data_IF_985858799306
#
_entry.id   IF_985858799306
#
_cell.length_a   1.000
_cell.length_b   1.000
_cell.length_c   1.000
_cell.angle_alpha   90.00
_cell.angle_beta   90.00
_cell.angle_gamma   90.00
#
_symmetry.space_group_name_H-M   'P 1'
#
loop_
_entity.id
_entity.type
_entity.pdbx_description
1 polymer ?
#
# COMPACT_ATOMS: atom_id res chain seq x y z
N UNK A 1 -14.85 -22.83 17.33
CA UNK A 1 -15.51 -21.57 16.91
C UNK A 1 -14.39 -21.18 15.92
N UNK A 2 -15.42 -21.06 14.10
CA UNK A 2 -14.72 -21.49 13.58
C UNK A 2 -13.58 -20.40 12.80
N UNK A 3 -12.20 -20.16 12.83
CA UNK A 3 -11.81 -18.87 12.44
C UNK A 3 -10.99 -19.11 11.16
N UNK A 4 -11.46 -19.71 10.37
CA UNK A 4 -10.46 -20.37 9.84
C UNK A 4 -11.36 -19.65 7.90
N UNK A 5 -12.07 -18.57 8.02
CA UNK A 5 -12.80 -18.27 6.51
C UNK A 5 -12.45 -16.74 6.59
N UNK A 6 -11.92 -15.52 7.31
CA UNK A 6 -11.99 -13.99 7.21
C UNK A 6 -11.43 -13.61 5.99
N UNK A 7 -11.89 -13.22 5.05
CA UNK A 7 -11.57 -12.72 3.33
C UNK A 7 -10.47 -11.71 4.21
N UNK A 8 -9.24 -12.46 3.58
CA UNK A 8 -8.13 -11.00 3.84
C UNK A 8 -8.40 -9.54 3.03
N UNK A 9 -8.06 -8.70 3.63
CA UNK A 9 -8.80 -7.13 2.84
C UNK A 9 -7.35 -6.68 3.35
N UNK A 10 -6.60 -6.35 2.14
CA UNK A 10 -5.49 -5.59 1.83
C UNK A 10 -5.58 -3.73 2.08
N UNK A 11 -4.98 -3.46 2.69
CA UNK A 11 -5.55 -1.49 2.86
C UNK A 11 -4.02 -1.27 2.10
N UNK A 12 -4.11 0.16 1.36
CA UNK A 12 -2.75 1.01 1.13
C UNK A 12 -3.07 2.18 1.45
N UNK A 13 -1.76 2.70 2.25
CA UNK A 13 -1.67 4.12 2.67
C UNK A 13 -1.79 5.01 2.00
N UNK A 14 -1.80 6.25 2.22
CA UNK A 14 -2.13 7.53 1.44
C UNK A 14 -2.50 8.44 2.55
N UNK A 15 -3.66 8.79 3.41
CA UNK A 15 -4.53 9.57 3.62
C UNK A 15 -4.48 8.28 5.33
N UNK A 16 -3.35 8.59 6.32
CA UNK A 16 -3.34 7.79 7.81
C UNK A 16 -4.87 7.81 8.11
N UNK A 17 -4.93 8.93 8.65
CA UNK A 17 -6.54 9.01 9.13
C UNK A 17 -7.91 8.13 8.94
N UNK A 18 -7.93 8.73 7.78
CA UNK A 18 -9.84 7.88 7.48
C UNK A 18 -9.28 6.10 7.40
N UNK A 19 -7.81 5.87 6.88
CA UNK A 19 -7.73 4.83 7.03
C UNK A 19 -7.51 3.64 8.19
N UNK A 20 -6.77 4.27 9.13
CA UNK A 20 -7.21 4.24 10.71
C UNK A 20 -9.06 4.09 11.18
N UNK A 21 -9.21 4.66 10.85
CA UNK A 21 -10.80 4.65 11.54
C UNK A 21 -11.69 3.41 11.02
N UNK A 22 -11.00 3.34 9.28
CA UNK A 22 -11.67 2.20 8.71
C UNK A 22 -11.66 0.61 9.32
N UNK A 23 -10.26 1.09 9.81
CA UNK A 23 -9.49 -0.37 10.59
C UNK A 23 -9.76 -1.05 11.68
N UNK A 24 -9.99 0.28 12.42
CA UNK A 24 -10.73 0.23 13.61
C UNK A 24 -12.51 -0.38 13.45
N UNK A 25 -13.15 -0.23 12.77
CA UNK A 25 -14.65 -0.32 12.70
C UNK A 25 -14.21 -1.95 12.11
N UNK A 26 -13.30 -2.30 10.86
CA UNK A 26 -13.22 -3.38 10.45
C UNK A 26 -12.88 -4.52 11.82
N UNK A 27 -12.19 -4.19 12.54
CA UNK A 27 -11.54 -4.26 14.18
C UNK A 27 -13.01 -5.02 14.40
N UNK A 28 -13.49 -4.16 15.02
CA UNK A 28 -14.55 -4.23 16.20
C UNK A 28 -15.83 -5.14 15.49
N UNK A 29 -16.07 -4.95 13.87
CA UNK A 29 -16.93 -5.98 13.49
C UNK A 29 -16.58 -7.33 13.43
N UNK A 30 -15.09 -7.53 13.99
CA UNK A 30 -14.50 -8.95 13.74
C UNK A 30 -13.19 -8.96 12.68
N UNK A 31 -13.12 -8.34 11.68
CA UNK A 31 -12.42 -8.53 10.57
C UNK A 31 -10.88 -8.15 11.01
N UNK A 32 -10.27 -9.31 11.48
CA UNK A 32 -9.06 -9.30 12.14
C UNK A 32 -7.56 -9.89 10.73
N UNK A 33 -8.41 -10.20 9.55
CA UNK A 33 -7.33 -10.39 8.54
C UNK A 33 -6.96 -9.53 7.62
N UNK A 34 -6.29 -8.58 7.95
CA UNK A 34 -5.66 -7.02 7.57
C UNK A 34 -4.66 -7.17 6.97
N UNK A 35 -3.86 -6.67 6.07
CA UNK A 35 -2.71 -6.35 5.26
C UNK A 35 -2.50 -4.79 5.39
N UNK A 36 -1.48 -4.48 5.11
CA UNK A 36 -1.51 -2.64 5.13
C UNK A 36 0.17 -2.72 4.24
N UNK A 37 0.07 -2.04 3.19
CA UNK A 37 0.85 -2.00 2.23
C UNK A 37 1.29 -0.44 2.38
N UNK A 38 2.14 0.07 2.37
CA UNK A 38 2.62 1.26 2.67
C UNK A 38 4.51 1.35 2.47
N UNK A 39 4.46 2.98 2.93
CA UNK A 39 6.34 3.40 3.40
C UNK A 39 6.56 3.06 4.03
N UNK A 40 7.71 2.08 4.55
CA UNK A 40 8.07 2.20 6.42
C UNK A 40 8.87 3.01 6.24
N UNK A 41 9.45 4.07 5.58
CA UNK A 41 10.28 5.46 6.14
C UNK A 41 9.47 6.58 5.54
N UNK A 42 10.33 7.56 6.41
CA UNK A 42 9.74 9.31 5.58
C UNK A 42 10.32 9.62 4.47
N UNK A 43 9.59 9.94 3.50
CA UNK A 43 9.94 10.30 1.94
C UNK A 43 10.86 11.09 1.94
N UNK A 44 11.54 11.83 3.43
CA UNK A 44 12.53 13.15 3.41
C UNK A 44 13.95 12.39 3.25
N UNK A 45 14.36 11.18 2.30
CA UNK A 45 15.83 11.51 2.67
C UNK A 45 16.18 10.59 3.68
N UNK A 46 15.38 10.67 5.17
CA UNK A 46 16.03 10.21 6.32
C UNK A 46 15.72 8.83 6.37
N UNK A 47 16.28 7.85 7.38
CA UNK A 47 15.96 6.65 7.82
C UNK A 47 15.16 6.30 8.38
N UNK A 48 14.18 7.63 8.96
CA UNK A 48 13.38 7.47 10.10
C UNK A 48 12.02 6.92 9.71
N UNK A 49 11.40 5.98 10.68
CA UNK A 49 10.17 5.04 10.54
C UNK A 49 9.44 6.61 9.95
N UNK A 50 8.40 6.23 8.85
CA UNK A 50 7.37 6.98 8.92
C UNK A 50 6.54 6.72 10.09
N UNK A 51 5.40 7.78 10.29
CA UNK A 51 4.09 7.60 11.46
C UNK A 51 3.18 6.68 10.82
N UNK A 52 2.87 6.48 9.42
CA UNK A 52 2.21 5.36 8.85
C UNK A 52 2.60 3.77 9.38
N UNK A 53 4.04 3.51 9.34
CA UNK A 53 4.34 2.39 9.71
C UNK A 53 4.65 2.13 11.00
N UNK A 54 4.52 2.80 12.01
CA UNK A 54 4.31 3.40 13.36
C UNK A 54 3.38 2.62 13.86
N UNK A 55 2.14 3.45 12.87
CA UNK A 55 1.00 3.61 13.53
C UNK A 55 0.12 2.18 13.10
N UNK A 56 0.26 1.52 12.08
CA UNK A 56 -0.09 0.59 11.66
C UNK A 56 0.73 -1.04 12.59
N UNK A 57 1.81 -0.89 12.87
CA UNK A 57 2.80 -1.97 13.82
C UNK A 57 2.11 -2.06 15.19
N UNK A 58 1.86 -0.79 15.66
CA UNK A 58 1.13 -0.70 17.46
C UNK A 58 -0.37 -0.86 16.99
N UNK A 59 -0.55 -1.51 15.86
CA UNK A 59 -2.20 -1.73 16.06
C UNK A 59 -2.17 -3.37 15.47
N UNK A 60 -1.06 -3.90 15.65
CA UNK A 60 -0.46 -5.30 15.51
C UNK A 60 -1.30 -6.19 13.79
N UNK A 61 -0.65 -4.92 12.94
CA UNK A 61 -1.62 -5.50 11.63
C UNK A 61 -0.12 -5.56 10.68
N UNK A 62 -0.18 -6.43 10.11
CA UNK A 62 1.15 -6.83 8.85
C UNK A 62 1.72 -5.86 7.76
N UNK A 63 2.66 -5.31 8.40
CA UNK A 63 2.99 -4.06 7.21
C UNK A 63 3.64 -4.34 5.84
N UNK A 64 3.40 -4.30 4.75
CA UNK A 64 4.28 -4.83 3.68
C UNK A 64 4.90 -3.66 2.91
N UNK A 65 6.21 -3.44 3.19
CA UNK A 65 7.19 -2.03 2.99
C UNK A 65 7.07 -2.05 1.12
N UNK A 66 6.46 -1.22 0.84
CA UNK A 66 6.36 -1.04 -0.73
C UNK A 66 6.59 0.13 -1.02
N UNK A 67 7.88 0.27 -1.81
CA UNK A 67 8.85 1.37 -2.74
C UNK A 67 8.68 1.23 -4.06
N UNK A 68 7.88 2.40 -4.42
CA UNK A 68 7.50 2.91 -5.85
C UNK A 68 8.29 4.59 -5.99
N UNK A 69 8.34 4.52 -7.38
CA UNK A 69 9.18 5.87 -7.57
C UNK A 69 7.84 7.16 -6.83
N UNK A 70 8.24 8.26 -6.76
CA UNK A 70 7.37 9.72 -7.20
C UNK A 70 7.67 10.11 -8.43
N UNK A 71 6.54 10.23 -9.35
CA UNK A 71 5.95 11.23 -10.17
C UNK A 71 6.61 12.83 -10.04
N UNK A 72 7.49 12.89 -9.51
CA UNK A 72 8.06 14.15 -9.77
C UNK A 72 7.37 15.18 -10.62
N UNK A 73 6.60 15.98 -10.25
CA UNK A 73 5.70 17.17 -10.93
C UNK A 73 6.82 18.22 -11.57
N UNK A 74 7.93 18.69 -11.16
CA UNK A 74 8.76 19.67 -11.48
C UNK A 74 9.72 19.06 -12.70
N UNK A 75 9.31 19.53 -13.71
CA UNK A 75 10.11 19.37 -15.00
C UNK A 75 10.98 20.81 -14.95
N UNK A 76 11.83 20.34 -14.37
CA UNK A 76 13.67 20.92 -14.46
C UNK A 76 14.67 20.40 -15.36
N UNK A 77 15.03 20.83 -16.25
CA UNK A 77 15.96 20.57 -17.27
C UNK A 77 17.41 19.18 -17.03
N UNK A 78 17.40 19.09 -15.16
CA UNK A 78 17.99 17.54 -15.14
C UNK A 78 17.58 16.65 -15.52
N UNK A 79 16.07 16.26 -16.10
CA UNK A 79 15.27 15.63 -16.33
C UNK A 79 15.20 13.43 -16.40
N UNK A 80 16.52 13.61 -17.31
CA UNK A 80 16.64 12.57 -18.65
C UNK A 80 17.12 11.45 -17.39
N UNK A 81 18.38 11.62 -16.70
CA UNK A 81 18.52 10.02 -15.79
C UNK A 81 17.17 10.59 -14.73
N UNK A 82 16.86 11.69 -14.18
CA UNK A 82 16.00 11.27 -12.78
C UNK A 82 14.50 10.58 -13.47
N UNK A 83 14.46 10.94 -14.84
CA UNK A 83 13.18 10.04 -15.47
C UNK A 83 12.93 8.91 -15.89
N UNK A 84 14.52 8.32 -15.65
CA UNK A 84 14.96 6.81 -15.99
C UNK A 84 14.66 6.35 -14.69
N UNK A 85 15.55 6.80 -13.43
CA UNK A 85 15.43 6.50 -12.14
C UNK A 85 13.77 6.00 -11.70
N UNK A 86 12.78 6.94 -11.86
CA UNK A 86 11.13 7.05 -11.66
C UNK A 86 10.97 5.92 -12.51
N UNK A 87 11.31 5.79 -13.72
CA UNK A 87 10.83 4.64 -14.69
C UNK A 87 11.29 3.29 -14.16
N UNK A 88 12.20 3.25 -13.68
CA UNK A 88 12.55 1.76 -12.73
C UNK A 88 12.09 1.31 -11.79
N UNK A 89 11.79 2.62 -10.60
CA UNK A 89 11.04 2.74 -9.38
C UNK A 89 9.51 2.21 -9.62
N UNK A 90 8.81 2.74 -11.03
CA UNK A 90 7.24 2.30 -11.22
C UNK A 90 7.46 0.93 -11.58
N UNK A 91 8.61 0.44 -12.54
CA UNK A 91 8.55 -0.72 -12.78
C UNK A 91 8.38 -1.23 -11.86
N UNK A 92 9.45 -1.33 -10.84
CA UNK A 92 9.69 -2.29 -9.51
C UNK A 92 8.76 -2.30 -8.70
N UNK A 93 8.14 -1.29 -7.97
CA UNK A 93 6.64 -1.31 -7.48
C UNK A 93 5.89 -1.33 -8.41
N UNK A 94 5.28 -2.05 -9.24
CA UNK A 94 4.49 -3.08 -10.50
C UNK A 94 4.64 -3.95 -10.50
N UNK A 95 5.87 -4.71 -10.76
CA UNK A 95 5.95 -5.66 -9.86
C UNK A 95 5.62 -6.44 -8.66
N UNK A 96 6.28 -5.93 -7.88
CA UNK A 96 5.69 -6.33 -6.70
C UNK A 96 4.91 -6.06 -6.09
N UNK A 97 4.15 -5.16 -6.62
CA UNK A 97 2.74 -5.00 -5.97
C UNK A 97 1.57 -6.17 -6.70
N UNK A 98 1.82 -6.76 -8.08
CA UNK A 98 1.81 -7.99 -8.19
C UNK A 98 1.82 -8.98 -7.54
N UNK A 99 3.03 -9.74 -7.30
CA UNK A 99 3.74 -10.38 -6.00
C UNK A 99 2.76 -10.31 -5.06
N UNK A 100 2.72 -8.88 -4.69
CA UNK A 100 1.53 -8.93 -3.33
C UNK A 100 0.34 -9.64 -3.41
N UNK A 101 -0.12 -9.43 -4.48
CA UNK A 101 -1.83 -9.10 -5.02
C UNK A 101 -1.37 -10.77 -5.50
N UNK A 102 -0.67 -11.72 -6.08
CA UNK A 102 -0.61 -13.15 -6.44
C UNK A 102 -0.54 -13.94 -5.05
N UNK A 103 0.39 -13.60 -4.37
CA UNK A 103 1.09 -14.25 -3.24
C UNK A 103 -0.08 -14.17 -1.63
N UNK A 104 -0.89 -12.98 -1.40
CA UNK A 104 -1.47 -12.73 -0.42
C UNK A 104 -3.04 -12.56 -1.10
N UNK A 105 -3.51 -12.91 -2.40
CA UNK A 105 -4.81 -12.91 -2.97
C UNK A 105 -6.03 -12.24 -2.04
N UNK A 106 -5.64 -10.93 -2.00
CA UNK A 106 -6.73 -10.13 -1.33
C UNK A 106 -8.31 -10.48 -1.64
N UNK A 107 -9.02 -10.78 -0.95
CA UNK A 107 -10.54 -10.41 -1.50
C UNK A 107 -10.91 -9.31 -1.70
N UNK A 108 -10.38 -8.39 -1.07
CA UNK A 108 -10.74 -7.06 -0.71
C UNK A 108 -9.95 -6.11 -0.81
N UNK A 109 -9.00 -4.65 -1.72
CA UNK A 109 -8.39 -3.86 -1.89
C UNK A 109 -9.24 -2.71 -1.20
N UNK A 110 -8.53 -2.20 -0.14
CA UNK A 110 -9.17 -0.84 -0.03
C UNK A 110 -7.73 0.28 -0.11
N UNK A 111 -8.39 1.26 -0.90
CA UNK A 111 -7.41 2.17 -1.06
C UNK A 111 -7.64 3.61 -0.42
N UNK A 112 -7.05 3.86 0.25
CA UNK A 112 -6.92 5.80 0.78
C UNK A 112 -6.15 6.80 0.04
N UNK A 113 -5.88 6.34 -1.09
CA UNK A 113 -5.10 7.41 -2.18
C UNK A 113 -3.32 6.85 -2.13
N UNK A 114 -3.31 8.44 -2.55
CA UNK A 114 -1.42 8.33 -3.03
C UNK A 114 -0.98 7.79 -3.78
N UNK A 115 0.74 7.89 -4.43
CA UNK A 115 0.76 7.27 -5.23
C UNK A 115 1.38 5.67 -5.26
N UNK A 116 1.64 5.44 -4.05
CA UNK A 116 1.45 4.04 -3.64
C UNK A 116 0.77 2.92 -3.95
N UNK A 117 -0.50 3.86 -3.80
CA UNK A 117 -1.90 3.27 -4.28
C UNK A 117 -1.90 2.35 -5.58
N UNK A 118 -1.83 3.21 -6.35
CA UNK A 118 -1.93 3.47 -7.93
C UNK A 118 -1.30 1.69 -8.20
N UNK A 119 -0.20 1.26 -8.35
CA UNK A 119 0.00 -0.01 -8.94
C UNK A 119 -0.34 -1.01 -8.18
N UNK A 120 -1.30 -1.13 -6.83
CA UNK A 120 -1.44 -1.74 -5.77
C UNK A 120 -3.10 -2.22 -6.20
N UNK A 121 -3.76 -1.00 -6.89
CA UNK A 121 -5.22 -0.68 -7.61
C UNK A 121 -5.32 -1.41 -8.84
N UNK A 122 -4.27 -1.38 -9.42
CA UNK A 122 -3.82 -1.71 -10.89
C UNK A 122 -3.66 -3.04 -11.33
N UNK A 123 -3.13 -3.56 -10.45
CA UNK A 123 -2.46 -4.78 -9.66
C UNK A 123 -3.39 -5.68 -9.99
N UNK A 124 -4.17 -5.08 -8.65
CA UNK A 124 -5.55 -6.06 -7.74
C UNK A 124 -7.16 -6.01 -9.10
N UNK A 125 -6.99 -4.57 -9.85
CA UNK A 125 -8.05 -4.66 -10.81
C UNK A 125 -7.35 -5.79 -12.14
N UNK A 126 -6.36 -5.88 -12.22
CA UNK A 126 -6.14 -6.65 -13.18
C UNK A 126 -6.37 -8.64 -12.95
N UNK A 127 -6.10 -8.72 -11.64
CA UNK A 127 -6.00 -10.12 -11.28
C UNK A 127 -7.97 -10.24 -10.60
N UNK A 128 -8.68 -9.49 -11.17
CA UNK A 128 -10.28 -9.48 -11.04
C UNK A 128 -10.62 -9.81 -9.27
N UNK A 129 -9.55 -8.53 -8.16
CA UNK A 129 -9.94 -8.35 -7.39
C UNK A 129 -10.51 -7.26 -6.55
N UNK A 130 -11.74 -6.74 -5.70
CA UNK A 130 -12.77 -6.03 -5.77
C UNK A 130 -11.59 -5.01 -4.99
N UNK A 131 -11.30 -3.55 -5.52
CA UNK A 131 -10.91 -2.65 -5.08
C UNK A 131 -12.31 -1.56 -4.68
N UNK A 132 -12.13 -1.01 -3.47
CA UNK A 132 -12.57 0.66 -2.96
C UNK A 132 -11.68 1.23 -3.12
N UNK A 133 -11.98 2.59 -3.30
CA UNK A 133 -10.96 3.79 -3.59
C UNK A 133 -11.82 4.99 -3.16
#
# INVERSE_FOLDING_TARGET
MNNSNKKLILITGGHLTPAIAVVNELKKRGHNNLIWVGSKHNQKGNKELSPEFLTVKSLGIKFINLKTGKLNRNWSGDTFFSGINNLFLLINGSIKSIYIILRYRPALIMSFGGYLAVPIVISGKLFRRTVIT
#
